data_IF_698913709743
#
_entry.id   IF_698913709743
#
_cell.length_a   1.000
_cell.length_b   1.000
_cell.length_c   1.000
_cell.angle_alpha   90.00
_cell.angle_beta   90.00
_cell.angle_gamma   90.00
#
_symmetry.space_group_name_H-M   'P 1'
#
loop_
_entity.id
_entity.type
_entity.pdbx_description
1 polymer ?
#
# COMPACT_ATOMS: atom_id res chain seq x y z
N UNK A 1 28.40 1.88 -49.96
CA UNK A 1 26.91 1.78 -49.99
C UNK A 1 26.83 0.98 -48.21
N UNK A 2 27.35 -0.30 -48.79
CA UNK A 2 26.83 -0.88 -47.88
C UNK A 2 27.00 -0.67 -45.81
N UNK A 3 28.14 -0.04 -45.58
CA UNK A 3 28.48 0.80 -44.46
C UNK A 3 27.26 1.69 -43.72
N UNK A 4 27.03 2.51 -44.73
CA UNK A 4 26.12 3.58 -44.31
C UNK A 4 24.78 3.20 -44.30
N UNK A 5 24.31 2.03 -44.95
CA UNK A 5 23.31 1.55 -44.70
C UNK A 5 23.40 0.83 -43.55
N UNK A 6 24.07 0.37 -42.93
CA UNK A 6 24.55 -0.94 -41.56
C UNK A 6 23.93 0.59 -40.33
N UNK A 7 24.63 1.80 -40.67
CA UNK A 7 24.60 2.59 -39.82
C UNK A 7 23.22 3.61 -39.43
N UNK A 8 22.31 3.60 -40.63
CA UNK A 8 21.39 4.16 -40.63
C UNK A 8 20.43 2.88 -40.12
N UNK A 9 20.44 1.82 -40.28
CA UNK A 9 19.56 0.71 -39.58
C UNK A 9 19.40 0.95 -38.04
N UNK A 10 21.27 0.86 -37.60
CA UNK A 10 21.26 0.84 -36.06
C UNK A 10 21.23 2.31 -35.44
N UNK A 11 20.83 3.65 -36.36
CA UNK A 11 20.03 4.47 -35.71
C UNK A 11 18.74 4.16 -35.39
N UNK A 12 18.26 4.03 -36.63
CA UNK A 12 16.87 3.67 -36.27
C UNK A 12 16.46 2.64 -35.45
N UNK A 13 17.04 2.01 -35.17
CA UNK A 13 16.98 0.80 -34.09
C UNK A 13 17.01 1.43 -32.68
N UNK A 14 17.92 2.12 -32.64
CA UNK A 14 18.17 3.10 -31.10
C UNK A 14 17.01 4.22 -30.96
N UNK A 15 16.56 4.77 -31.81
CA UNK A 15 15.28 5.26 -32.03
C UNK A 15 13.95 4.66 -31.57
N UNK A 16 14.11 3.93 -31.94
CA UNK A 16 12.70 2.99 -31.73
C UNK A 16 12.59 3.15 -30.21
N UNK A 17 13.55 2.10 -29.96
CA UNK A 17 13.73 1.99 -28.80
C UNK A 17 13.52 3.25 -27.19
N UNK A 18 13.37 4.59 -27.73
CA UNK A 18 13.15 5.48 -26.94
C UNK A 18 11.68 6.00 -27.06
N UNK A 19 10.42 5.37 -28.02
CA UNK A 19 9.37 6.13 -28.36
C UNK A 19 8.39 4.54 -27.74
N UNK A 20 8.69 3.79 -26.86
CA UNK A 20 7.54 3.15 -25.91
C UNK A 20 7.40 3.38 -24.88
N UNK A 21 6.80 4.51 -25.02
CA UNK A 21 5.76 4.99 -24.06
C UNK A 21 4.95 3.83 -23.53
N UNK A 22 5.12 2.91 -22.61
CA UNK A 22 3.85 2.31 -21.98
C UNK A 22 2.65 2.66 -21.21
N UNK A 23 1.60 2.89 -21.93
CA UNK A 23 0.62 3.69 -21.38
C UNK A 23 0.07 2.60 -20.03
N UNK A 24 0.17 2.99 -19.15
CA UNK A 24 -0.17 2.37 -17.74
C UNK A 24 -1.67 2.72 -17.53
N UNK A 25 -2.82 1.67 -17.94
CA UNK A 25 -4.17 1.23 -17.83
C UNK A 25 -4.16 1.28 -16.36
N UNK A 26 -5.33 2.40 -16.04
CA UNK A 26 -5.40 2.45 -14.46
C UNK A 26 -6.09 1.41 -14.12
N UNK A 27 -4.86 0.22 -13.40
CA UNK A 27 -5.33 -1.01 -12.85
C UNK A 27 -5.92 -0.69 -11.52
N UNK A 28 -7.19 -1.47 -11.26
CA UNK A 28 -7.87 -1.52 -10.42
C UNK A 28 -7.32 -2.20 -9.18
N UNK A 29 -6.46 -1.19 -8.57
CA UNK A 29 -5.76 -1.73 -7.36
C UNK A 29 -7.04 -2.86 -6.41
N UNK A 30 -6.98 -4.12 -5.62
CA UNK A 30 -7.75 -4.65 -4.88
C UNK A 30 -8.12 -3.77 -3.32
N UNK A 31 -8.93 -3.18 -3.17
CA UNK A 31 -9.01 -2.58 -1.41
C UNK A 31 -8.96 -4.07 -0.42
N UNK A 32 -8.64 -4.06 0.41
CA UNK A 32 -9.00 -5.11 1.71
C UNK A 32 -9.83 -4.28 2.76
N UNK A 33 -10.15 -5.52 4.00
CA UNK A 33 -11.25 -4.95 5.07
C UNK A 33 -10.10 -6.09 6.01
N UNK A 34 -10.55 -5.24 6.88
CA UNK A 34 -10.21 -5.65 8.59
C UNK A 34 -11.29 -5.94 8.71
N UNK A 35 -10.92 -7.49 9.49
CA UNK A 35 -11.42 -8.38 9.96
C UNK A 35 -12.07 -8.62 11.43
N UNK A 36 -10.47 -8.40 12.60
CA UNK A 36 -11.12 -8.16 13.71
C UNK A 36 -9.60 -7.02 13.77
N UNK A 37 -10.66 -6.62 15.21
CA UNK A 37 -9.54 -5.72 16.27
C UNK A 37 -9.51 -6.00 17.94
N UNK A 38 -8.47 -6.69 18.30
CA UNK A 38 -8.49 -6.77 19.56
C UNK A 38 -7.46 -5.93 20.23
N UNK A 39 -7.82 -5.26 21.31
CA UNK A 39 -7.33 -4.41 21.97
C UNK A 39 -6.86 -5.16 23.23
N UNK A 40 -5.56 -4.52 23.70
CA UNK A 40 -4.96 -4.71 24.62
C UNK A 40 -4.45 -4.01 25.54
N UNK A 41 -3.81 -3.98 26.49
CA UNK A 41 -3.37 -2.93 27.82
C UNK A 41 -2.06 -2.34 26.51
N UNK A 42 -2.24 -1.30 26.14
CA UNK A 42 -1.27 -0.26 25.76
C UNK A 42 -0.69 -0.84 24.31
N UNK A 43 -1.79 -1.85 23.76
CA UNK A 43 -1.57 -2.28 22.04
C UNK A 43 -2.60 -2.58 21.30
N UNK A 44 -3.13 -2.43 20.87
CA UNK A 44 -3.93 -3.34 19.53
C UNK A 44 -3.48 -4.69 18.92
N UNK A 45 -3.95 -5.55 18.32
CA UNK A 45 -3.46 -6.59 17.15
C UNK A 45 -5.09 -5.80 16.06
N UNK A 46 -4.50 -5.90 14.76
CA UNK A 46 -5.39 -6.31 13.51
C UNK A 46 -5.35 -7.31 12.76
N UNK A 47 -6.23 -7.62 12.52
CA UNK A 47 -6.69 -8.77 11.46
C UNK A 47 -7.02 -8.31 10.40
N UNK A 48 -6.77 -8.96 8.76
CA UNK A 48 -7.56 -8.20 7.38
C UNK A 48 -7.59 -9.42 6.77
N UNK A 49 -8.27 -9.29 5.31
CA UNK A 49 -8.74 -10.04 4.51
C UNK A 49 -7.25 -10.26 3.56
N UNK A 50 -6.92 -11.19 3.01
CA UNK A 50 -5.91 -11.69 2.16
C UNK A 50 -6.21 -11.09 0.90
N UNK A 51 -5.48 -10.76 0.23
CA UNK A 51 -5.49 -10.35 -1.11
C UNK A 51 -4.39 -10.42 -1.78
N UNK A 52 -4.52 -10.76 -3.47
CA UNK A 52 -3.88 -11.34 -4.27
C UNK A 52 -3.44 -10.28 -5.39
N UNK A 53 -2.50 -10.14 -6.46
CA UNK A 53 -1.67 -9.36 -7.46
C UNK A 53 -1.37 -7.88 -6.60
N UNK A 54 -0.88 -7.85 -5.11
CA UNK A 54 -0.75 -6.63 -4.69
C UNK A 54 0.92 -7.08 -4.12
N UNK A 55 1.34 -5.68 -4.07
CA UNK A 55 3.06 -5.56 -3.55
C UNK A 55 2.89 -5.73 -2.13
N UNK A 56 1.81 -5.35 -1.14
CA UNK A 56 1.57 -5.23 0.16
C UNK A 56 0.32 -4.17 0.59
N UNK A 57 0.54 -4.17 1.91
CA UNK A 57 -0.68 -3.39 3.11
C UNK A 57 0.13 -2.49 3.61
N UNK A 58 -1.00 -1.29 3.55
CA UNK A 58 -0.14 0.02 4.71
C UNK A 58 -1.56 -0.01 5.69
N UNK A 59 -0.88 -0.07 6.98
CA UNK A 59 -1.95 0.10 8.12
C UNK A 59 -1.83 1.75 7.91
N UNK A 60 -3.29 2.46 8.48
CA UNK A 60 -2.68 3.84 9.22
C UNK A 60 -3.93 3.60 10.17
N UNK A 61 -3.36 4.72 11.49
CA UNK A 61 -3.61 4.43 12.84
C UNK A 61 -3.80 6.20 13.28
N UNK A 62 -4.64 6.72 14.04
CA UNK A 62 -5.14 7.97 14.60
C UNK A 62 -5.71 7.73 15.64
N UNK A 63 -5.71 8.86 16.60
CA UNK A 63 -6.57 9.13 17.69
C UNK A 63 -7.63 9.66 17.22
N UNK A 64 -7.59 10.28 15.94
CA UNK A 64 -8.09 11.01 14.75
C UNK A 64 -9.54 10.74 13.88
N UNK A 65 -10.67 10.38 14.22
CA UNK A 65 -11.47 10.15 13.33
C UNK A 65 -11.20 10.42 11.85
N UNK A 66 -11.14 11.42 11.84
CA UNK A 66 -10.98 12.10 9.94
C UNK A 66 -9.47 11.99 9.65
N UNK A 67 -8.78 10.98 10.15
CA UNK A 67 -6.68 10.94 10.10
C UNK A 67 -6.66 12.36 9.21
N UNK A 68 -6.71 13.38 9.88
CA UNK A 68 -6.33 15.12 9.61
C UNK A 68 -4.97 15.29 9.95
N UNK A 69 -5.00 14.44 11.14
CA UNK A 69 -4.04 15.41 11.92
C UNK A 69 -3.34 14.06 12.80
N UNK A 70 -1.98 13.55 12.72
CA UNK A 70 -1.41 12.78 14.07
C UNK A 70 -1.06 11.40 13.19
N UNK A 71 -1.33 11.29 11.95
CA UNK A 71 -1.82 9.88 11.39
C UNK A 71 -0.01 9.06 11.54
N UNK A 72 -0.30 7.85 12.37
CA UNK A 72 0.38 7.00 11.98
C UNK A 72 0.39 5.65 10.92
N UNK A 73 1.46 5.77 10.09
CA UNK A 73 1.20 4.47 8.89
C UNK A 73 2.32 3.26 9.12
N UNK A 74 2.32 2.28 9.12
CA UNK A 74 3.18 1.06 9.11
C UNK A 74 2.48 0.53 7.57
N UNK A 75 3.91 -0.07 7.08
CA UNK A 75 3.73 -1.13 5.71
C UNK A 75 3.85 -1.94 5.62
N UNK A 76 3.46 -3.09 5.23
CA UNK A 76 3.70 -4.32 5.47
C UNK A 76 4.18 -4.91 3.86
N UNK A 77 5.34 -5.16 3.61
CA UNK A 77 6.09 -5.72 2.33
C UNK A 77 5.16 -7.30 2.34
N UNK A 78 5.49 -8.08 3.14
CA UNK A 78 5.24 -9.56 3.24
C UNK A 78 3.56 -9.77 2.88
N UNK A 79 2.84 -10.08 1.64
CA UNK A 79 1.56 -10.23 1.25
C UNK A 79 1.04 -11.41 2.24
N UNK A 80 2.02 -12.38 2.51
CA UNK A 80 1.27 -13.02 3.70
C UNK A 80 0.90 -12.61 4.68
N UNK A 81 1.37 -12.13 5.25
CA UNK A 81 1.20 -11.33 7.00
C UNK A 81 -0.53 -10.79 6.76
N UNK A 82 -1.32 -11.76 7.22
CA UNK A 82 -2.52 -11.08 7.55
C UNK A 82 -2.68 -10.28 8.80
N UNK A 83 -2.00 -10.51 10.07
CA UNK A 83 -1.71 -9.34 10.94
C UNK A 83 -0.98 -8.90 11.80
N UNK A 84 -0.99 -7.65 12.41
CA UNK A 84 -0.18 -6.55 13.34
C UNK A 84 -0.32 -6.91 14.09
N UNK A 85 0.40 -6.47 15.55
CA UNK A 85 0.35 -6.12 16.54
C UNK A 85 0.88 -4.92 16.33
N UNK A 86 0.10 -3.76 16.94
CA UNK A 86 0.85 -2.20 17.49
C UNK A 86 1.14 -2.00 18.69
N UNK A 87 1.96 -1.48 19.11
CA UNK A 87 2.17 -1.61 20.57
C UNK A 87 2.72 0.70 20.80
N UNK A 88 2.87 0.56 22.03
CA UNK A 88 3.02 1.89 22.35
C UNK A 88 1.61 2.74 22.31
N UNK A 89 0.86 2.60 23.01
CA UNK A 89 -0.16 3.31 22.72
C UNK A 89 -0.81 3.47 23.85
N UNK A 90 -1.34 4.83 24.08
CA UNK A 90 -1.74 4.83 25.56
C UNK A 90 -2.68 4.39 26.09
N UNK A 91 -3.13 4.25 27.18
CA UNK A 91 -3.86 3.31 27.40
C UNK A 91 -5.29 4.22 27.80
N UNK A 92 -6.54 3.65 27.97
CA UNK A 92 -7.85 4.22 28.29
C UNK A 92 -7.64 5.06 27.05
N UNK A 93 -7.35 5.99 25.89
CA UNK A 93 -7.51 6.08 24.55
C UNK A 93 -8.09 5.57 23.67
N UNK A 94 -9.23 6.84 22.53
CA UNK A 94 -9.07 5.71 21.33
C UNK A 94 -8.68 5.93 20.21
N UNK A 95 -8.63 4.69 19.67
CA UNK A 95 -7.61 5.06 18.20
C UNK A 95 -8.67 4.38 17.12
N UNK A 96 -8.49 5.20 16.42
CA UNK A 96 -8.75 4.88 14.37
C UNK A 96 -8.04 3.64 13.83
N UNK A 97 -8.47 2.87 13.05
CA UNK A 97 -7.57 2.11 12.28
C UNK A 97 -7.80 1.68 11.19
N UNK A 98 -7.51 2.12 10.08
CA UNK A 98 -7.70 1.64 8.41
C UNK A 98 -6.51 1.12 7.80
N UNK A 99 -6.81 0.50 6.54
CA UNK A 99 -6.07 -0.76 5.87
C UNK A 99 -6.01 0.15 4.64
N UNK A 100 -4.93 -0.17 3.60
CA UNK A 100 -5.31 -0.08 2.21
C UNK A 100 -4.25 -1.24 1.70
N UNK A 101 -4.55 -1.23 0.34
CA UNK A 101 -3.68 -2.25 -0.30
C UNK A 101 -2.38 -1.32 -1.21
N UNK A 102 -1.23 -1.77 -1.70
CA UNK A 102 -0.04 -0.90 -2.60
C UNK A 102 0.23 -1.73 -3.46
N UNK A 103 0.49 -1.47 -5.03
CA UNK A 103 1.23 -2.36 -5.78
C UNK A 103 2.42 -1.52 -6.39
N UNK A 104 3.45 -2.04 -6.79
CA UNK A 104 4.58 -1.01 -7.05
C UNK A 104 4.71 -1.56 -8.50
N UNK A 105 4.38 -0.58 -9.82
CA UNK A 105 4.78 -0.63 -11.39
C UNK A 105 5.32 0.38 -11.42
N UNK A 106 6.75 0.15 -12.24
CA UNK A 106 7.69 1.00 -12.83
C UNK A 106 8.34 1.95 -11.98
N UNK A 107 8.48 0.80 -11.17
CA UNK A 107 8.89 1.73 -9.67
C UNK A 107 8.33 2.87 -8.42
N UNK A 108 6.98 3.30 -9.21
CA UNK A 108 5.91 3.47 -8.53
C UNK A 108 5.10 2.78 -7.85
N UNK A 109 4.79 3.72 -6.83
CA UNK A 109 4.13 3.14 -5.67
C UNK A 109 2.36 3.62 -6.13
N UNK A 110 1.51 3.04 -6.13
CA UNK A 110 -0.01 3.22 -6.22
C UNK A 110 -0.85 2.52 -5.75
N UNK A 111 -1.53 2.65 -4.68
CA UNK A 111 -2.67 2.34 -3.93
C UNK A 111 -3.89 2.21 -3.63
N UNK A 112 -4.56 1.29 -3.72
CA UNK A 112 -5.85 1.10 -3.17
C UNK A 112 -6.54 2.26 -2.14
N UNK A 113 -8.17 2.14 -2.60
CA UNK A 113 -9.06 2.94 -1.35
C UNK A 113 -8.92 2.04 -0.28
N UNK A 114 -9.13 3.38 1.38
CA UNK A 114 -9.21 3.38 2.28
C UNK A 114 -9.87 2.01 2.77
N UNK A 115 -10.03 1.20 3.41
CA UNK A 115 -10.87 0.45 4.33
C UNK A 115 -11.98 1.18 4.95
N UNK A 116 -12.98 0.92 5.08
CA UNK A 116 -14.22 1.43 6.11
C UNK A 116 -13.14 1.03 7.64
N UNK A 117 -13.34 2.57 8.57
CA UNK A 117 -12.82 2.66 9.63
C UNK A 117 -12.79 2.11 10.98
N UNK A 118 -11.63 1.11 11.78
CA UNK A 118 -12.66 0.32 12.51
C UNK A 118 -11.97 1.55 13.58
N UNK A 119 -12.85 1.12 15.04
CA UNK A 119 -12.89 2.00 16.48
C UNK A 119 -12.01 0.87 17.14
N UNK A 120 -11.19 1.60 18.32
CA UNK A 120 -10.18 0.37 19.11
C UNK A 120 -10.47 1.48 20.32
N UNK A 121 -11.19 0.61 21.45
CA UNK A 121 -10.65 1.54 22.73
C UNK A 121 -9.90 0.20 23.59
N UNK A 122 -8.42 1.25 23.87
CA UNK A 122 -7.77 0.80 24.35
C UNK A 122 -7.75 0.09 25.85
N UNK A 123 -7.84 -0.98 26.67
CA UNK A 123 -8.04 -1.28 27.56
C UNK A 123 -7.10 -0.53 28.40
N UNK A 124 -7.73 -0.37 30.43
CA UNK A 124 -6.72 0.03 31.07
C UNK A 124 -5.67 -1.19 31.67
#
# INVERSE_FOLDING_TARGET
MKKIFSIVIVVLLLVISLAFTTTVFATNIPSTTITSVKAKSEAFTIKWKKKTNIAGYQIQYSANSKFKKGNKTIKIKKVKTLSKKITGLKPSKKYYVRIRTYKIVNKKTYYSNWSKKKCVNQKL
#
